data_IF_365131389985
#
_entry.id   IF_365131389985
#
_cell.length_a   1.000
_cell.length_b   1.000
_cell.length_c   1.000
_cell.angle_alpha   90.00
_cell.angle_beta   90.00
_cell.angle_gamma   90.00
#
_symmetry.space_group_name_H-M   'P 1'
#
loop_
_entity.id
_entity.type
_entity.pdbx_description
1 polymer ?
#
# COMPACT_ATOMS: atom_id res chain seq x y z
N UNK A 1 -3.97 -26.89 -11.28
CA UNK A 1 -4.53 -25.21 -10.82
C UNK A 1 -4.47 -24.26 -11.23
N UNK A 2 -5.25 -23.37 -12.19
CA UNK A 2 -4.41 -22.25 -13.11
C UNK A 2 -3.97 -20.90 -11.81
N UNK A 3 -3.46 -20.14 -12.85
CA UNK A 3 -2.34 -19.68 -12.03
C UNK A 3 -3.29 -18.30 -11.93
N UNK A 4 -3.21 -17.80 -10.40
CA UNK A 4 -4.00 -16.36 -9.95
C UNK A 4 -3.53 -15.85 -10.99
N UNK A 5 -4.83 -14.69 -11.51
CA UNK A 5 -4.16 -13.63 -12.46
C UNK A 5 -4.34 -11.96 -11.43
N UNK A 6 -3.30 -11.17 -11.92
CA UNK A 6 -3.75 -10.01 -10.91
C UNK A 6 -3.51 -8.33 -11.51
N UNK A 7 -4.62 -7.95 -12.10
CA UNK A 7 -4.78 -6.86 -13.22
C UNK A 7 -4.32 -5.36 -12.26
N UNK A 8 -3.03 -4.83 -12.54
CA UNK A 8 -2.34 -4.13 -12.27
C UNK A 8 -2.34 -2.51 -13.39
N UNK A 9 -1.64 -1.75 -12.50
CA UNK A 9 -1.35 -0.42 -13.22
C UNK A 9 0.22 -0.02 -12.50
N UNK A 10 0.82 1.43 -13.06
CA UNK A 10 2.13 1.31 -12.92
C UNK A 10 2.18 1.16 -11.74
N UNK A 11 3.61 0.26 -11.81
CA UNK A 11 4.46 0.05 -9.63
C UNK A 11 4.94 1.48 -9.55
N UNK A 12 5.70 2.64 -10.20
CA UNK A 12 5.67 3.54 -9.72
C UNK A 12 4.93 4.45 -8.86
N UNK A 13 3.07 4.51 -9.85
CA UNK A 13 2.68 5.63 -9.11
C UNK A 13 1.29 5.04 -8.38
N UNK A 14 1.34 3.73 -8.43
CA UNK A 14 -0.15 3.19 -7.84
C UNK A 14 0.34 2.50 -6.72
N UNK A 15 -0.23 2.78 -5.85
CA UNK A 15 -0.71 2.74 -4.53
C UNK A 15 -1.85 1.43 -4.39
N UNK A 16 -2.64 1.49 -5.04
CA UNK A 16 -3.33 0.11 -4.95
C UNK A 16 -3.14 -0.81 -5.63
N UNK A 17 -1.94 -0.77 -7.01
CA UNK A 17 -1.32 -1.77 -7.27
C UNK A 17 -0.80 -2.64 -6.22
N UNK A 18 0.02 -1.62 -5.56
CA UNK A 18 1.16 -2.46 -5.05
C UNK A 18 0.32 -3.00 -3.58
N UNK A 19 -1.11 -2.12 -3.31
CA UNK A 19 -1.52 -3.06 -2.01
C UNK A 19 -1.84 -4.61 -2.31
N UNK A 20 -2.68 -4.62 -3.50
CA UNK A 20 -2.94 -5.58 -4.11
C UNK A 20 -2.24 -6.69 -4.38
N UNK A 21 -0.50 -6.46 -4.84
CA UNK A 21 0.26 -7.59 -5.23
C UNK A 21 0.77 -7.71 -3.76
N UNK A 22 1.03 -7.08 -2.48
CA UNK A 22 1.52 -7.37 -1.48
C UNK A 22 0.57 -8.23 -0.77
N UNK A 23 -0.67 -8.07 -0.71
CA UNK A 23 -1.79 -9.30 -0.42
C UNK A 23 -1.57 -10.32 -0.67
N UNK A 24 -1.64 -10.57 -2.30
CA UNK A 24 -1.30 -11.73 -2.70
C UNK A 24 0.03 -12.57 -2.50
N UNK A 25 1.18 -11.59 -2.09
CA UNK A 25 2.46 -12.05 -1.36
C UNK A 25 2.40 -12.74 -0.11
N UNK A 26 1.54 -11.75 0.73
CA UNK A 26 1.44 -12.14 2.20
C UNK A 26 0.46 -13.67 2.08
N UNK A 27 0.19 -13.70 0.82
CA UNK A 27 -0.86 -15.55 0.91
C UNK A 27 -0.11 -16.25 0.14
N UNK A 28 1.11 -15.97 0.30
CA UNK A 28 2.26 -16.90 -0.34
C UNK A 28 1.56 -17.31 -1.64
N UNK A 29 1.28 -16.24 -2.53
CA UNK A 29 0.58 -16.65 -3.79
C UNK A 29 1.99 -15.57 -4.76
N UNK A 30 2.13 -16.56 -5.85
CA UNK A 30 2.53 -16.34 -6.98
C UNK A 30 1.74 -15.42 -7.91
N UNK A 31 1.21 -14.52 -8.81
CA UNK A 31 0.47 -14.20 -9.27
C UNK A 31 1.03 -13.79 -10.83
N UNK A 32 0.40 -14.16 -12.14
CA UNK A 32 0.68 -14.03 -13.07
C UNK A 32 0.19 -11.63 -13.47
N UNK A 33 1.07 -11.14 -13.46
CA UNK A 33 0.53 -9.58 -13.41
C UNK A 33 0.22 -9.59 -14.64
N UNK A 34 -1.10 -9.12 -15.03
CA UNK A 34 -1.47 -8.00 -16.36
C UNK A 34 -1.60 -6.42 -16.51
N UNK A 35 -0.57 -5.56 -16.81
CA UNK A 35 -0.82 -4.60 -16.74
C UNK A 35 -1.35 -4.03 -17.35
N UNK A 36 -2.07 -2.81 -17.13
CA UNK A 36 -3.27 -1.71 -17.47
C UNK A 36 -2.33 -1.00 -18.06
N UNK A 37 -2.48 -0.54 -19.60
CA UNK A 37 -1.52 0.87 -20.08
C UNK A 37 -2.38 2.10 -19.49
N UNK A 38 -1.49 2.78 -19.05
CA UNK A 38 -1.21 4.12 -18.63
C UNK A 38 -1.73 5.54 -19.63
N UNK A 39 -2.15 5.19 -20.77
CA UNK A 39 -2.32 5.83 -21.44
C UNK A 39 -4.40 5.87 -21.69
N UNK A 40 -4.82 5.15 -21.12
CA UNK A 40 -6.03 5.18 -20.74
C UNK A 40 -6.48 5.83 -19.74
N UNK A 41 -8.00 6.53 -20.24
CA UNK A 41 -8.58 7.57 -19.58
C UNK A 41 -9.10 7.29 -18.04
N UNK A 42 -9.49 6.28 -18.21
CA UNK A 42 -9.90 5.13 -17.10
C UNK A 42 -8.86 5.10 -16.24
N UNK A 43 -7.75 4.57 -16.34
CA UNK A 43 -6.41 4.19 -15.58
C UNK A 43 -5.75 5.48 -15.40
N UNK A 44 -5.88 6.26 -15.81
CA UNK A 44 -5.35 7.63 -15.37
C UNK A 44 -5.76 7.83 -13.79
N UNK A 45 -6.98 8.11 -14.21
CA UNK A 45 -8.34 8.86 -13.19
C UNK A 45 -7.68 8.01 -12.21
N UNK A 46 -7.53 6.74 -11.77
CA UNK A 46 -6.87 6.39 -10.95
C UNK A 46 -5.55 5.95 -10.39
N UNK A 47 -4.48 6.13 -11.25
CA UNK A 47 -3.24 6.56 -10.97
C UNK A 47 -2.80 8.43 -9.97
N UNK A 48 -3.95 9.16 -10.49
CA UNK A 48 -4.31 10.00 -9.50
C UNK A 48 -5.01 10.24 -8.32
N UNK A 49 -5.19 9.23 -7.78
CA UNK A 49 -5.93 8.64 -6.67
C UNK A 49 -6.92 9.82 -6.43
N UNK A 50 -7.98 9.80 -7.32
CA UNK A 50 -9.33 10.49 -7.00
C UNK A 50 -10.17 9.53 -6.67
N UNK A 51 -10.23 8.79 -6.57
CA UNK A 51 -10.78 7.31 -6.05
C UNK A 51 -10.44 6.13 -6.08
N UNK A 52 -10.67 5.35 -5.15
CA UNK A 52 -10.50 3.37 -5.19
C UNK A 52 -11.50 2.75 -6.60
N UNK A 53 -10.43 2.48 -7.58
CA UNK A 53 -11.08 1.73 -8.96
C UNK A 53 -11.40 0.95 -8.86
N UNK A 54 -12.61 0.36 -9.27
CA UNK A 54 -12.78 -0.66 -9.30
C UNK A 54 -12.16 -2.17 -10.47
N UNK A 55 -11.24 -1.21 -11.20
CA UNK A 55 -10.62 -2.03 -12.10
C UNK A 55 -8.92 -2.75 -11.97
N UNK A 56 -8.26 -2.15 -11.12
CA UNK A 56 -7.23 -2.39 -10.19
C UNK A 56 -7.01 -2.09 -8.70
N UNK A 57 -6.19 -2.76 -8.18
CA UNK A 57 -6.25 -4.30 -8.23
C UNK A 57 -7.27 -4.60 -8.52
N UNK A 58 -7.51 -6.20 -9.22
CA UNK A 58 -8.27 -7.10 -9.81
C UNK A 58 -7.65 -8.40 -9.42
N UNK A 59 -8.06 -9.14 -8.45
CA UNK A 59 -7.54 -10.57 -8.85
C UNK A 59 -8.63 -11.27 -9.11
N UNK A 60 -8.17 -12.33 -10.40
CA UNK A 60 -9.18 -13.18 -11.12
C UNK A 60 -8.02 -14.43 -10.46
N UNK A 61 -9.35 -15.36 -10.12
CA UNK A 61 -8.95 -16.61 -9.30
C UNK A 61 -9.98 -17.88 -9.66
N UNK A 62 -9.94 -18.81 -10.40
CA UNK A 62 -11.11 -19.71 -10.33
C UNK A 62 -11.79 -19.73 -10.33
N UNK A 63 -12.18 -19.05 -11.32
CA UNK A 63 -13.58 -17.77 -11.71
C UNK A 63 -14.09 -17.21 -10.76
N UNK A 64 -13.46 -16.43 -9.75
CA UNK A 64 -13.92 -15.61 -9.06
C UNK A 64 -12.92 -14.14 -9.51
N UNK A 65 -13.91 -13.17 -9.44
CA UNK A 65 -13.26 -12.03 -9.73
C UNK A 65 -13.22 -11.09 -8.96
N UNK A 66 -12.65 -10.51 -8.29
CA UNK A 66 -12.57 -10.06 -6.43
C UNK A 66 -11.51 -8.61 -7.29
N UNK A 67 -12.17 -7.71 -6.66
CA UNK A 67 -12.09 -6.27 -6.41
C UNK A 67 -12.71 -5.40 -4.49
N UNK A 68 -12.38 -4.66 -4.37
CA UNK A 68 -11.11 -3.83 -3.94
C UNK A 68 -9.80 -4.59 -3.21
N UNK A 69 -9.04 -3.75 -2.90
CA UNK A 69 -7.79 -4.16 -1.97
C UNK A 69 -8.66 -4.61 -0.70
N UNK A 70 -9.44 -4.85 0.06
CA UNK A 70 -10.59 -4.95 1.40
C UNK A 70 -10.73 -6.49 1.02
N UNK A 71 -11.50 -6.70 -0.22
CA UNK A 71 -12.31 -7.39 -0.24
C UNK A 71 -11.18 -8.43 -0.78
N UNK A 72 -10.45 -8.79 -1.70
CA UNK A 72 -8.71 -9.45 -1.76
C UNK A 72 -7.84 -10.07 -0.97
N UNK A 73 -7.87 -8.99 0.26
CA UNK A 73 -7.53 -9.41 1.65
C UNK A 73 -8.29 -10.67 2.22
N UNK A 74 -9.70 -10.08 1.97
CA UNK A 74 -10.42 -11.13 2.92
C UNK A 74 -10.88 -12.59 2.16
N UNK A 75 -10.77 -12.49 0.52
CA UNK A 75 -10.94 -13.71 -0.20
C UNK A 75 -9.62 -14.51 0.03
N UNK A 76 -8.71 -13.87 0.01
CA UNK A 76 -7.29 -14.78 0.20
C UNK A 76 -6.99 -15.58 1.66
N UNK A 77 -7.70 -14.38 2.64
CA UNK A 77 -7.63 -14.93 4.16
C UNK A 77 -8.39 -16.39 3.97
N UNK A 78 -9.58 -16.31 3.43
CA UNK A 78 -10.54 -17.00 3.71
C UNK A 78 -10.13 -18.48 2.76
N UNK A 79 -9.39 -18.33 1.41
CA UNK A 79 -8.31 -19.38 0.99
C UNK A 79 -7.23 -20.02 1.69
N UNK A 80 -6.37 -19.64 2.20
CA UNK A 80 -5.28 -19.29 3.08
C UNK A 80 -5.33 -18.83 4.16
N UNK A 81 -6.12 -19.98 5.32
CA UNK A 81 -6.28 -19.11 6.61
C UNK A 81 -5.10 -19.13 7.36
N UNK A 82 -3.90 -20.15 7.27
CA UNK A 82 -2.76 -20.65 7.93
C UNK A 82 -1.75 -19.54 7.82
N UNK A 83 -1.76 -18.46 6.23
CA UNK A 83 -0.54 -17.71 6.02
C UNK A 83 -0.29 -16.46 7.16
N UNK A 84 -1.08 -16.55 8.01
CA UNK A 84 -1.24 -15.28 9.21
C UNK A 84 -1.49 -13.97 8.48
N UNK A 85 -2.50 -14.09 7.62
CA UNK A 85 -2.49 -12.65 6.78
C UNK A 85 -2.83 -11.24 8.13
N UNK A 86 -3.71 -12.37 9.09
CA UNK A 86 -3.94 -11.33 10.01
C UNK A 86 -3.78 -12.03 11.21
N UNK A 87 -3.42 -10.88 12.58
CA UNK A 87 -3.56 -11.29 13.87
C UNK A 87 -4.23 -12.19 14.50
N UNK A 88 -3.37 -13.49 14.90
CA UNK A 88 -4.32 -14.76 15.48
C UNK A 88 -5.39 -13.90 16.38
N UNK A 89 -5.15 -13.08 17.06
CA UNK A 89 -5.99 -12.42 18.63
C UNK A 89 -6.79 -11.74 17.90
N UNK A 90 -8.30 -12.33 18.27
CA UNK A 90 -9.38 -12.04 17.88
C UNK A 90 -9.71 -9.81 17.99
N UNK A 91 -9.05 -9.83 19.03
CA UNK A 91 -8.87 -8.41 19.43
C UNK A 91 -8.17 -7.59 18.72
N UNK A 92 -7.21 -8.01 18.73
CA UNK A 92 -5.76 -7.61 17.38
C UNK A 92 -6.12 -7.38 16.03
N UNK A 93 -6.89 -8.58 15.50
CA UNK A 93 -7.71 -8.84 14.22
C UNK A 93 -8.87 -7.92 14.02
N UNK A 94 -9.82 -7.53 14.34
CA UNK A 94 -10.44 -6.55 14.41
C UNK A 94 -10.02 -5.11 14.54
N UNK A 95 -8.84 -4.97 15.35
CA UNK A 95 -7.70 -4.10 14.95
C UNK A 95 -7.50 -3.52 13.59
N UNK A 96 -6.90 -4.44 13.16
CA UNK A 96 -6.14 -5.00 12.14
C UNK A 96 -6.71 -4.55 10.77
N UNK A 97 -8.12 -4.60 11.04
CA UNK A 97 -9.24 -4.90 9.81
C UNK A 97 -9.93 -3.67 10.52
N UNK A 98 -9.91 -2.80 11.29
CA UNK A 98 -10.27 -1.07 11.83
C UNK A 98 -9.14 0.01 11.15
N UNK A 99 -8.23 -0.09 11.11
CA UNK A 99 -7.18 0.22 10.26
C UNK A 99 -6.87 0.15 8.87
N UNK A 100 -7.02 -0.80 8.62
CA UNK A 100 -7.02 -1.30 7.49
C UNK A 100 -8.15 -0.07 6.59
N UNK A 101 -9.29 -0.54 7.20
CA UNK A 101 -10.29 0.09 6.44
C UNK A 101 -10.30 1.86 6.79
N UNK A 102 -9.65 2.27 7.25
CA UNK A 102 -9.03 3.96 7.73
C UNK A 102 -8.50 4.46 7.06
N UNK A 103 -7.30 3.42 6.39
CA UNK A 103 -6.36 3.78 5.46
C UNK A 103 -6.97 3.53 3.99
N UNK A 104 -8.03 2.54 3.70
CA UNK A 104 -8.87 2.55 2.51
C UNK A 104 -9.39 3.46 2.48
N UNK A 105 -10.15 4.11 2.91
CA UNK A 105 -11.17 5.14 2.70
C UNK A 105 -10.92 6.27 3.05
N UNK A 106 -10.13 6.86 3.61
CA UNK A 106 -9.52 8.06 4.63
C UNK A 106 -7.83 8.62 4.06
N UNK A 107 -7.69 9.87 4.45
CA UNK A 107 -6.30 10.15 3.92
C UNK A 107 -6.23 11.27 2.70
N UNK A 108 -6.98 11.74 1.93
CA UNK A 108 -7.25 11.95 1.00
C UNK A 108 -6.55 13.46 0.59
N UNK A 109 -6.64 13.97 1.98
CA UNK A 109 -5.32 15.38 1.65
C UNK A 109 -3.78 14.96 1.76
N UNK A 110 -3.25 13.84 2.18
CA UNK A 110 -2.44 13.08 2.01
C UNK A 110 -2.07 13.08 1.34
N UNK A 111 -3.15 11.85 0.49
CA UNK A 111 -2.99 11.19 -1.04
C UNK A 111 -2.82 12.15 -2.01
N UNK A 112 -2.87 13.73 -1.93
CA UNK A 112 -3.40 14.64 -2.67
C UNK A 112 -2.32 15.43 -2.86
N UNK A 113 -1.49 15.56 -1.83
CA UNK A 113 -0.72 16.41 -1.17
C UNK A 113 0.62 15.91 -1.86
N UNK A 114 0.66 14.22 -1.53
CA UNK A 114 1.93 13.33 -1.11
C UNK A 114 1.77 12.08 -2.26
N UNK A 115 1.63 12.40 -3.64
CA UNK A 115 1.60 11.26 -4.93
C UNK A 115 2.60 10.01 -4.44
N UNK A 116 2.17 8.84 -4.36
CA UNK A 116 3.27 7.94 -4.55
C UNK A 116 4.25 8.12 -6.28
N UNK A 117 5.28 8.04 -5.73
CA UNK A 117 6.57 8.01 -6.77
C UNK A 117 7.74 7.43 -6.28
N UNK A 118 8.03 6.71 -6.52
CA UNK A 118 8.95 5.57 -5.84
C UNK A 118 10.57 5.84 -6.52
N UNK A 119 10.32 6.23 -7.83
CA UNK A 119 11.51 6.54 -8.53
C UNK A 119 12.19 7.89 -7.59
N UNK A 120 11.15 9.26 -7.18
CA UNK A 120 11.54 10.20 -7.04
C UNK A 120 12.28 10.35 -5.38
N UNK A 121 13.17 11.37 -4.46
CA UNK A 121 13.07 11.81 -3.83
C UNK A 121 13.27 13.36 -3.45
N UNK A 122 12.48 14.13 -3.09
CA UNK A 122 12.69 15.03 -2.25
C UNK A 122 13.58 15.56 -1.23
N UNK A 123 14.15 16.16 -1.01
CA UNK A 123 15.23 16.77 -0.31
C UNK A 123 14.66 17.80 0.96
N UNK A 124 13.78 18.50 0.27
CA UNK A 124 13.22 19.14 1.17
C UNK A 124 11.72 19.55 0.44
N UNK A 125 10.77 19.33 1.09
CA UNK A 125 9.50 19.54 0.36
C UNK A 125 8.37 20.25 1.54
N UNK A 126 7.84 21.22 0.78
CA UNK A 126 6.45 21.62 1.51
C UNK A 126 5.59 21.17 1.62
N UNK A 127 5.43 20.22 2.97
CA UNK A 127 3.86 19.72 2.94
C UNK A 127 2.56 20.45 3.38
N UNK A 128 1.83 20.49 2.21
CA UNK A 128 0.97 21.33 2.17
C UNK A 128 -0.08 21.01 3.79
N UNK A 129 -0.44 22.04 4.12
CA UNK A 129 -1.16 22.33 5.75
C UNK A 129 -2.25 21.54 5.97
N UNK A 130 -3.04 20.96 4.39
CA UNK A 130 -4.36 20.31 5.38
C UNK A 130 -3.91 18.86 4.99
N UNK A 131 -2.46 18.23 4.88
CA UNK A 131 -2.38 17.06 4.94
C UNK A 131 -1.75 16.36 6.53
N UNK A 132 -0.93 17.60 7.37
CA UNK A 132 -0.95 17.70 8.47
C UNK A 132 -1.18 16.40 9.43
N UNK A 133 -2.78 16.86 9.25
CA UNK A 133 -3.83 16.02 10.44
C UNK A 133 -4.10 14.78 10.05
N UNK A 134 -3.66 14.53 8.53
CA UNK A 134 -3.75 13.33 7.93
C UNK A 134 -2.35 12.37 8.44
N UNK A 135 -1.42 13.04 8.24
CA UNK A 135 -0.41 12.51 8.72
C UNK A 135 0.55 12.38 10.37
N UNK A 136 -0.43 12.94 11.24
CA UNK A 136 -0.32 12.75 12.37
C UNK A 136 -1.12 11.81 13.24
N UNK A 137 -2.79 11.41 12.11
CA UNK A 137 -3.08 10.74 12.99
C UNK A 137 -2.45 9.37 12.50
N UNK A 138 -1.98 9.05 11.01
CA UNK A 138 -1.28 7.83 11.02
C UNK A 138 0.10 7.49 12.01
N UNK A 139 0.45 8.65 12.78
CA UNK A 139 1.82 8.31 13.16
C UNK A 139 1.37 7.69 14.12
N UNK A 140 0.00 8.20 15.06
CA UNK A 140 -0.74 7.79 15.98
C UNK A 140 -1.39 6.38 16.11
N UNK A 141 -1.67 6.26 14.90
CA UNK A 141 -1.62 4.68 14.72
C UNK A 141 -0.89 3.94 14.59
N UNK A 142 0.19 4.40 13.98
CA UNK A 142 1.32 2.98 13.95
C UNK A 142 2.53 3.19 15.19
N UNK A 143 2.26 4.21 16.32
CA UNK A 143 2.91 4.59 17.35
C UNK A 143 2.01 3.19 18.32
N UNK A 144 0.62 3.33 18.30
CA UNK A 144 -0.57 2.71 19.36
C UNK A 144 -0.10 1.13 19.28
N UNK A 145 -0.36 0.92 17.56
CA UNK A 145 0.19 -0.49 17.00
C UNK A 145 1.39 -1.05 17.62
N UNK A 146 2.39 -0.36 17.57
CA UNK A 146 3.71 -0.79 17.63
C UNK A 146 3.98 -0.96 19.35
N UNK A 147 3.33 -0.34 19.66
CA UNK A 147 3.61 -0.19 21.69
C UNK A 147 3.04 -1.15 22.07
N UNK A 148 1.65 -1.21 22.04
CA UNK A 148 0.74 -2.46 21.85
C UNK A 148 1.06 -3.77 21.65
N UNK A 149 1.41 -4.12 20.39
CA UNK A 149 1.65 -5.45 19.74
C UNK A 149 3.35 -5.90 19.36
N UNK A 150 3.74 -4.80 20.05
CA UNK A 150 5.52 -5.12 19.84
C UNK A 150 5.99 -5.08 18.71
N UNK A 151 6.31 -4.48 17.73
CA UNK A 151 6.47 -4.13 16.59
C UNK A 151 7.83 -5.30 15.98
N UNK A 152 8.42 -5.09 14.72
CA UNK A 152 8.57 -4.19 14.29
C UNK A 152 7.57 -3.72 13.20
N UNK A 153 6.44 -4.44 12.56
CA UNK A 153 5.28 -4.44 12.54
C UNK A 153 4.64 -3.93 13.34
N UNK A 154 3.04 -3.06 12.07
CA UNK A 154 2.24 -3.18 13.30
C UNK A 154 1.58 -3.85 14.38
N UNK A 155 1.17 -5.68 14.12
CA UNK A 155 0.71 -6.00 14.96
C UNK A 155 1.87 -7.36 14.89
N UNK A 156 3.10 -7.22 15.25
CA UNK A 156 4.28 -7.89 16.02
C UNK A 156 5.17 -8.07 15.04
N UNK A 157 5.90 -9.29 15.21
CA UNK A 157 7.01 -9.29 14.20
C UNK A 157 6.87 -9.94 12.50
N UNK A 158 5.60 -10.39 12.38
CA UNK A 158 5.36 -10.83 11.25
C UNK A 158 4.58 -9.42 10.24
N UNK A 159 4.87 -9.14 9.05
CA UNK A 159 3.52 -8.37 8.41
C UNK A 159 2.21 -8.79 8.24
N UNK A 160 1.07 -7.86 7.68
CA UNK A 160 0.07 -8.27 8.07
C UNK A 160 -0.51 -7.49 6.94
N UNK A 161 -2.07 -8.01 6.83
CA UNK A 161 -2.71 -7.06 6.09
C UNK A 161 -2.91 -5.36 6.00
N UNK A 162 -2.70 -4.71 7.61
CA UNK A 162 -2.22 -3.38 7.82
C UNK A 162 -0.58 -2.88 7.31
N UNK A 163 0.03 -3.82 7.19
CA UNK A 163 1.62 -3.31 6.58
C UNK A 163 1.14 -3.35 4.97
N UNK A 164 0.54 -4.13 4.85
CA UNK A 164 0.23 -4.05 3.36
C UNK A 164 -0.27 -2.78 2.91
N UNK A 165 -1.25 -2.56 3.62
CA UNK A 165 -2.11 -1.42 3.26
C UNK A 165 -1.36 -0.02 4.02
N UNK A 166 -0.66 -0.24 4.65
CA UNK A 166 0.16 1.40 4.91
C UNK A 166 1.44 1.11 4.48
N UNK A 167 1.67 0.39 3.33
CA UNK A 167 3.17 0.47 3.20
C UNK A 167 3.25 1.38 1.46
N UNK A 168 2.40 2.00 0.96
CA UNK A 168 2.28 2.89 0.31
C UNK A 168 2.87 4.36 0.51
N UNK A 169 1.66 4.44 2.20
CA UNK A 169 2.23 5.78 2.71
C UNK A 169 3.75 5.41 3.10
N UNK A 170 3.95 4.46 3.85
CA UNK A 170 5.87 5.10 3.99
C UNK A 170 6.55 5.37 3.03
N UNK A 171 6.15 5.09 2.02
CA UNK A 171 6.65 5.25 0.19
C UNK A 171 6.49 6.79 0.28
N UNK A 172 5.63 7.53 0.63
CA UNK A 172 5.09 8.62 0.43
C UNK A 172 6.01 9.75 1.49
N UNK A 173 5.92 9.42 2.63
CA UNK A 173 7.06 10.24 3.83
C UNK A 173 8.37 9.77 3.19
N UNK A 174 9.15 8.64 2.98
CA UNK A 174 10.38 8.53 2.50
C UNK A 174 10.39 9.65 0.89
N UNK A 175 9.61 9.54 -0.03
CA UNK A 175 10.01 10.36 -1.67
C UNK A 175 10.41 11.58 -1.06
N UNK A 176 9.09 12.34 -0.10
CA UNK A 176 8.76 13.95 0.00
C UNK A 176 9.90 14.18 1.17
N UNK A 177 10.54 13.12 1.54
CA UNK A 177 11.38 13.75 3.17
C UNK A 177 10.53 14.09 4.56
N UNK A 178 9.42 13.59 4.57
CA UNK A 178 8.70 14.22 5.90
C UNK A 178 9.12 13.78 6.90
N UNK A 179 9.19 14.63 8.02
CA UNK A 179 9.83 15.20 9.16
C UNK A 179 8.57 13.99 9.93
N UNK A 180 9.33 12.98 10.79
CA UNK A 180 8.62 12.00 11.76
C UNK A 180 8.92 11.72 12.73
N UNK A 181 8.00 11.05 13.51
CA UNK A 181 8.26 10.68 14.77
C UNK A 181 9.74 9.67 14.72
N UNK A 182 10.14 9.41 16.00
CA UNK A 182 11.64 7.72 15.53
C UNK A 182 10.80 6.39 15.71
N UNK A 183 9.82 6.52 16.12
CA UNK A 183 8.58 5.13 15.80
C UNK A 183 8.36 5.36 14.44
N UNK A 184 7.44 6.06 13.94
CA UNK A 184 7.12 6.25 12.94
C UNK A 184 8.09 6.26 11.77
N UNK A 185 9.39 6.89 12.09
CA UNK A 185 10.73 6.91 10.91
C UNK A 185 11.19 5.01 11.01
N UNK A 186 11.08 4.40 12.15
CA UNK A 186 11.33 3.19 12.24
C UNK A 186 10.72 1.83 11.38
N UNK A 187 9.25 2.36 11.52
CA UNK A 187 8.20 1.44 10.87
C UNK A 187 8.91 1.72 9.24
N UNK A 188 8.83 2.78 8.82
CA UNK A 188 9.18 3.31 7.19
C UNK A 188 10.10 2.27 6.82
N UNK A 189 11.33 2.50 7.60
CA UNK A 189 12.55 1.63 7.69
C UNK A 189 12.16 0.21 7.67
N UNK A 190 11.23 -0.25 8.92
CA UNK A 190 10.74 -1.89 8.66
C UNK A 190 10.72 -2.27 7.21
N UNK A 191 9.32 -1.52 6.78
CA UNK A 191 8.77 -1.60 5.49
C UNK A 191 9.57 -1.48 4.32
N UNK A 192 10.23 -0.55 4.15
CA UNK A 192 10.81 -0.28 3.34
C UNK A 192 12.75 -1.74 2.96
N UNK A 193 12.47 -2.32 4.31
CA UNK A 193 13.65 -3.12 4.18
C UNK A 193 12.75 -4.56 3.88
N UNK A 194 11.63 -5.09 3.90
CA UNK A 194 10.77 -6.03 3.90
C UNK A 194 11.22 -6.60 2.14
N UNK A 195 11.51 -7.68 1.85
CA UNK A 195 12.01 -8.36 0.56
C UNK A 195 10.97 -8.57 -0.11
N UNK A 196 9.63 -8.12 0.02
CA UNK A 196 8.77 -8.07 -1.21
C UNK A 196 8.45 -6.57 -1.81
N UNK A 197 8.76 -5.48 -0.61
CA UNK A 197 8.94 -4.01 -0.61
C UNK A 197 9.97 -3.83 -1.61
N UNK A 198 10.86 -4.48 -1.74
CA UNK A 198 12.85 -3.86 -2.33
C UNK A 198 12.11 -4.99 -3.97
N UNK A 199 11.23 -5.96 -3.79
CA UNK A 199 11.12 -6.96 -5.34
C UNK A 199 10.22 -5.66 -5.92
N UNK A 200 9.10 -5.15 -4.89
CA UNK A 200 8.59 -3.92 -5.86
C UNK A 200 9.32 -2.80 -6.33
N UNK A 201 9.97 -2.42 -5.39
CA UNK A 201 10.51 -1.29 -6.08
C UNK A 201 11.43 -1.43 -6.90
N UNK A 202 12.44 -2.44 -7.27
CA UNK A 202 13.33 -3.01 -8.30
C UNK A 202 12.44 -2.71 -9.19
N UNK A 203 11.10 -3.39 -9.25
CA UNK A 203 10.30 -3.53 -10.55
C UNK A 203 9.40 -2.18 -10.94
N UNK A 204 9.29 -1.55 -10.20
CA UNK A 204 9.21 0.23 -10.18
C UNK A 204 10.34 0.89 -10.92
N UNK A 205 11.13 0.55 -10.50
CA UNK A 205 12.67 1.34 -10.98
C UNK A 205 12.69 1.34 -12.84
N UNK A 206 12.52 -0.35 -12.91
CA UNK A 206 13.17 -0.45 -14.38
C UNK A 206 11.51 -0.13 -15.17
N UNK A 207 10.56 0.29 -14.91
CA UNK A 207 9.44 0.96 -15.69
C UNK A 207 9.30 1.86 -16.22
N UNK A 208 9.50 1.96 -18.10
CA UNK A 208 10.13 3.01 -18.63
C UNK A 208 8.76 4.24 -18.85
N UNK A 209 7.77 4.29 -18.42
CA UNK A 209 7.19 5.36 -18.10
C UNK A 209 6.91 6.24 -16.99
N UNK A 210 6.71 7.08 -17.33
CA UNK A 210 6.98 8.70 -16.53
C UNK A 210 5.51 9.37 -16.57
N UNK A 211 4.84 10.02 -15.63
CA UNK A 211 3.21 11.03 -15.26
C UNK A 211 3.66 12.15 -15.21
N UNK A 212 3.84 12.81 -16.45
CA UNK A 212 4.53 14.48 -15.94
C UNK A 212 3.62 14.84 -14.31
N UNK A 213 2.21 14.68 -14.47
CA UNK A 213 1.45 15.17 -13.36
C UNK A 213 1.69 14.22 -12.55
N UNK A 214 2.34 13.28 -12.40
CA UNK A 214 2.64 13.33 -10.81
C UNK A 214 4.07 12.98 -10.53
N UNK A 215 5.16 13.73 -11.68
CA UNK A 215 6.22 14.64 -11.07
C UNK A 215 6.17 15.38 -10.50
N UNK A 216 5.90 15.91 -9.50
CA UNK A 216 6.12 17.15 -8.78
C UNK A 216 7.03 17.89 -8.77
N UNK A 217 7.53 18.79 -9.41
CA UNK A 217 8.51 19.94 -9.66
C UNK A 217 8.18 21.23 -8.60
N UNK A 218 8.79 21.48 -7.92
CA UNK A 218 9.27 22.70 -7.00
C UNK A 218 10.23 23.64 -7.31
#
# INVERSE_FOLDING_TARGET
>A
MSRAQLTLSSKNYSSWSLRGWLLCRLAGREVDEQMVAMNDPGNRAELLLLSPSVLVPRLTHEGASVWDTLAIAEYLNELYPDKGMYPPDRIARAHCRSISGEIHSGFSNLRSALPMNLKMRHETFPVFSGAKPDIERIETIWQECIERYGGPFLFGTQPTVADAMFAPVTRRFITYNVTLSPVATAYCETISAWPLMQEWITAAAAEPEEMEELEVEF
#
